data_IF_995470000116
#
_entry.id   IF_995470000116
#
_cell.length_a   1.000
_cell.length_b   1.000
_cell.length_c   1.000
_cell.angle_alpha   90.00
_cell.angle_beta   90.00
_cell.angle_gamma   90.00
#
_symmetry.space_group_name_H-M   'P 1'
#
loop_
_entity.id
_entity.type
_entity.pdbx_description
1 polymer ?
#
# COMPACT_ATOMS: atom_id res chain seq x y z
N UNK A 1 11.93 -4.10 -3.79
CA UNK A 1 10.75 -4.30 -2.48
C UNK A 1 9.71 -4.92 -3.41
N UNK A 2 9.11 -6.09 -2.80
CA UNK A 2 8.09 -6.52 -3.84
C UNK A 2 6.99 -5.99 -2.23
N UNK A 3 5.70 -6.01 -3.06
CA UNK A 3 4.42 -5.76 -2.46
C UNK A 3 3.25 -6.07 -2.98
N UNK A 4 2.22 -6.72 -1.47
CA UNK A 4 0.88 -7.64 -1.64
C UNK A 4 -0.65 -6.06 -1.60
N UNK A 5 0.28 -4.96 -1.89
CA UNK A 5 -0.72 -3.92 -1.49
C UNK A 5 -2.71 -4.15 -2.35
N UNK A 6 -1.63 -4.45 -3.67
CA UNK A 6 -2.42 -4.69 -5.17
C UNK A 6 -4.02 -5.68 -4.69
N UNK A 7 -3.12 -6.77 -4.07
CA UNK A 7 -3.62 -8.44 -3.59
C UNK A 7 -4.71 -7.83 -2.71
N UNK A 8 -4.23 -7.19 -1.70
CA UNK A 8 -4.94 -6.99 -0.38
C UNK A 8 -6.19 -5.60 -0.76
N UNK A 9 -5.88 -4.83 -1.51
CA UNK A 9 -6.99 -3.86 -2.01
C UNK A 9 -8.19 -4.66 -2.77
N UNK A 10 -7.30 -5.01 -3.62
CA UNK A 10 -8.49 -5.90 -4.66
C UNK A 10 -9.70 -7.22 -3.58
N UNK A 11 -8.82 -7.75 -2.64
CA UNK A 11 -9.52 -8.87 -1.83
C UNK A 11 -10.51 -7.91 -1.16
N UNK A 12 -10.51 -6.68 -0.60
CA UNK A 12 -11.18 -6.21 -0.29
C UNK A 12 -12.45 -5.28 -1.22
N UNK A 13 -12.42 -5.53 -2.82
CA UNK A 13 -12.90 -4.64 -3.87
C UNK A 13 -13.07 -3.04 -3.70
N UNK A 14 -11.91 -2.77 -3.01
CA UNK A 14 -11.65 -1.15 -2.77
C UNK A 14 -11.03 -0.46 -4.30
N UNK A 15 -11.58 0.42 -4.89
CA UNK A 15 -10.80 1.24 -6.16
C UNK A 15 -9.47 1.96 -5.38
N UNK A 16 -8.27 2.14 -6.28
CA UNK A 16 -7.24 2.94 -6.22
C UNK A 16 -7.55 4.35 -5.55
N UNK A 17 -8.32 4.85 -5.94
CA UNK A 17 -9.03 6.37 -6.30
C UNK A 17 -9.76 6.58 -4.54
N UNK A 18 -10.45 5.25 -4.13
CA UNK A 18 -10.93 5.26 -2.59
C UNK A 18 -9.98 5.02 -1.56
N UNK A 19 -8.86 4.33 -1.95
CA UNK A 19 -8.19 4.10 -0.87
C UNK A 19 -6.94 5.45 -0.81
N UNK A 20 -6.71 6.04 -2.50
CA UNK A 20 -5.89 7.25 -2.20
C UNK A 20 -6.59 8.30 -1.17
N UNK A 21 -8.33 8.28 -1.11
CA UNK A 21 -8.44 9.74 -0.80
C UNK A 21 -8.38 9.36 0.67
N UNK A 22 -9.03 7.66 1.01
CA UNK A 22 -8.85 7.11 2.30
C UNK A 22 -7.53 7.76 3.13
N UNK A 23 -5.99 7.44 2.81
CA UNK A 23 -4.97 7.22 2.83
C UNK A 23 -4.35 9.55 2.97
N UNK A 24 -5.30 9.77 2.35
CA UNK A 24 -4.70 11.49 1.63
C UNK A 24 -3.38 11.79 0.77
N UNK A 25 -3.52 11.33 -0.39
CA UNK A 25 -2.57 10.56 -1.26
C UNK A 25 -2.92 10.76 -2.69
N UNK A 26 -2.54 11.33 -3.60
CA UNK A 26 -2.99 11.21 -5.37
C UNK A 26 -3.25 9.36 -5.31
N UNK A 27 -3.86 9.50 -6.19
CA UNK A 27 -4.35 7.80 -6.97
C UNK A 27 -3.17 7.53 -7.60
N UNK A 28 -2.12 8.15 -8.09
CA UNK A 28 -0.87 7.98 -8.50
C UNK A 28 0.04 7.62 -7.58
N UNK A 29 -0.03 8.11 -6.49
CA UNK A 29 0.87 7.35 -5.70
C UNK A 29 0.84 5.63 -4.84
N UNK A 30 -0.47 5.59 -4.99
CA UNK A 30 -1.18 4.31 -4.88
C UNK A 30 -0.98 3.61 -6.04
N UNK A 31 -1.30 3.69 -7.28
CA UNK A 31 -0.87 2.80 -8.38
C UNK A 31 1.27 2.79 -8.16
N UNK A 32 1.56 3.88 -7.99
CA UNK A 32 3.68 3.61 -7.66
C UNK A 32 3.86 2.29 -6.45
N UNK A 33 3.21 2.89 -6.00
CA UNK A 33 3.39 1.65 -4.90
C UNK A 33 3.14 0.29 -4.97
N UNK A 34 1.56 0.21 -5.33
CA UNK A 34 1.69 -1.08 -6.25
C UNK A 34 2.29 -1.67 -7.56
N UNK A 35 2.98 -0.65 -8.02
CA UNK A 35 3.53 -1.37 -9.38
C UNK A 35 5.81 -1.34 -8.37
N UNK A 36 5.73 -1.31 -7.11
CA UNK A 36 6.84 -1.09 -6.61
C UNK A 36 7.56 -0.33 -7.44
N UNK A 37 6.95 1.13 -8.00
CA UNK A 37 8.16 2.00 -8.37
C UNK A 37 8.52 3.21 -7.24
N UNK A 38 7.79 3.30 -5.94
CA UNK A 38 7.76 3.81 -5.41
C UNK A 38 7.68 3.01 -3.44
N UNK A 39 8.77 3.39 -3.10
CA UNK A 39 8.85 3.11 -1.77
C UNK A 39 8.04 3.93 -0.32
N UNK A 40 7.08 3.39 0.16
CA UNK A 40 6.28 4.34 0.99
C UNK A 40 6.90 4.65 2.28
N UNK A 41 6.68 6.30 2.30
CA UNK A 41 7.13 6.86 3.57
C UNK A 41 6.73 5.55 4.99
N UNK A 42 7.31 5.89 6.05
CA UNK A 42 7.31 5.41 7.08
C UNK A 42 5.61 5.52 7.82
N UNK A 43 5.01 6.65 7.06
CA UNK A 43 3.62 7.19 7.99
C UNK A 43 2.67 6.44 7.00
N UNK A 44 3.56 6.48 5.86
CA UNK A 44 2.13 6.11 4.95
C UNK A 44 2.32 4.29 4.75
N UNK A 45 3.40 4.00 5.01
CA UNK A 45 3.19 2.42 5.60
C UNK A 45 2.58 1.94 6.58
N UNK A 46 2.59 3.00 7.81
CA UNK A 46 1.71 2.46 8.59
C UNK A 46 -0.05 3.09 8.56
N UNK A 47 -0.23 4.18 8.27
CA UNK A 47 -1.53 4.27 7.70
C UNK A 47 -2.05 2.92 6.59
N UNK A 48 -1.16 2.80 5.88
CA UNK A 48 -1.71 1.30 5.07
C UNK A 48 -1.83 -0.01 5.81
N UNK A 49 -0.69 0.09 6.85
CA UNK A 49 -0.91 -1.79 7.52
C UNK A 49 -2.33 -1.45 8.36
N UNK A 50 -2.79 0.08 8.76
CA UNK A 50 -3.70 -0.01 10.16
C UNK A 50 -5.08 -0.36 9.22
N UNK A 51 -5.34 0.56 8.04
CA UNK A 51 -6.75 0.44 7.26
C UNK A 51 -6.22 -1.00 6.77
N UNK A 52 -5.40 -1.95 6.45
CA UNK A 52 -5.69 -3.03 5.86
C UNK A 52 -5.78 -4.28 7.31
N UNK A 53 -5.72 -3.71 7.91
CA UNK A 53 -5.64 -4.36 10.33
C UNK A 53 -4.55 -5.64 9.71
N UNK A 54 -3.40 -5.08 9.16
CA UNK A 54 -2.16 -6.17 8.92
C UNK A 54 -0.81 -5.25 9.71
N UNK A 55 0.19 -6.51 9.43
CA UNK A 55 1.12 -5.53 9.72
C UNK A 55 2.40 -4.96 8.54
N UNK A 56 3.43 -4.26 8.41
CA UNK A 56 3.93 -3.55 7.76
C UNK A 56 4.16 -4.34 6.33
N UNK A 57 5.36 -5.62 6.97
CA UNK A 57 5.36 -7.03 6.63
C UNK A 57 4.69 -7.84 5.65
N UNK A 58 3.47 -8.00 6.20
CA UNK A 58 2.49 -8.64 5.52
C UNK A 58 2.23 -7.65 4.10
N UNK A 59 2.89 -6.81 4.05
CA UNK A 59 1.91 -5.95 2.93
C UNK A 59 3.20 -5.37 2.27
N UNK A 60 4.27 -5.01 2.80
CA UNK A 60 5.37 -4.38 2.15
C UNK A 60 6.64 -5.61 2.43
N UNK A 61 7.15 -6.02 1.52
CA UNK A 61 8.43 -7.94 1.42
C UNK A 61 9.42 -6.80 1.37
N UNK A 62 10.23 -6.64 2.22
CA UNK A 62 11.54 -6.39 2.03
C UNK A 62 12.51 -7.55 2.48
N UNK A 63 12.73 -7.97 0.56
CA UNK A 63 14.38 -9.17 0.77
C UNK A 63 15.39 -8.34 0.46
N UNK A 64 16.04 -8.55 1.81
CA UNK A 64 17.80 -8.66 1.81
C UNK A 64 18.50 -9.11 0.76
N UNK A 65 19.57 -8.37 -0.03
CA UNK A 65 20.16 -9.08 -1.24
C UNK A 65 20.89 -9.77 -0.54
#
# INVERSE_FOLDING_TARGET
>A
MKNRLEEIRNARGIKQDELAKILEVSRQTISSLENGKYNPSIILAFKIARYFDRTIEEIFIYEEE
#
